data_IF_198389023944
#
_entry.id   IF_198389023944
#
_cell.length_a   1.000
_cell.length_b   1.000
_cell.length_c   1.000
_cell.angle_alpha   90.00
_cell.angle_beta   90.00
_cell.angle_gamma   90.00
#
_symmetry.space_group_name_H-M   'P 1'
#
loop_
_entity.id
_entity.type
_entity.pdbx_description
1 polymer ?
#
# COMPACT_ATOMS: atom_id res chain seq x y z
N UNK A 1 -11.80 3.27 -20.11
CA UNK A 1 -10.41 4.04 -18.42
C UNK A 1 -10.61 3.26 -17.25
N UNK A 2 -9.94 1.93 -17.34
CA UNK A 2 -9.55 1.29 -16.15
C UNK A 2 -8.52 1.84 -14.86
N UNK A 3 -9.08 2.86 -14.28
CA UNK A 3 -8.33 3.24 -12.93
C UNK A 3 -8.25 2.37 -12.05
N UNK A 4 -8.74 1.34 -12.13
CA UNK A 4 -9.21 0.26 -10.53
C UNK A 4 -8.05 -0.69 -10.42
N UNK A 5 -7.08 -0.69 -11.08
CA UNK A 5 -6.20 -1.87 -10.77
C UNK A 5 -4.26 -1.33 -10.18
N UNK A 6 -4.30 0.01 -10.29
CA UNK A 6 -3.50 0.52 -9.92
C UNK A 6 -3.80 2.20 -8.94
N UNK A 7 -4.28 1.89 -8.11
CA UNK A 7 -5.26 3.32 -7.44
C UNK A 7 -4.29 2.48 -5.79
N UNK A 8 -3.69 1.36 -5.42
CA UNK A 8 -3.04 1.44 -4.32
C UNK A 8 -1.77 1.80 -4.55
N UNK A 9 -1.22 1.36 -5.91
CA UNK A 9 0.11 2.17 -5.61
C UNK A 9 0.58 3.62 -5.82
N UNK A 10 -0.13 4.59 -6.04
CA UNK A 10 -0.03 6.10 -5.70
C UNK A 10 0.06 5.99 -4.53
N UNK A 11 -1.16 5.94 -3.35
CA UNK A 11 -1.53 5.80 -2.41
C UNK A 11 -0.01 5.53 -1.23
N UNK A 12 0.67 4.39 -2.11
CA UNK A 12 1.45 3.49 -1.49
C UNK A 12 2.69 4.41 -1.87
N UNK A 13 3.09 5.01 -2.71
CA UNK A 13 4.34 5.42 -3.37
C UNK A 13 4.30 6.67 -2.31
N UNK A 14 3.06 7.80 -2.14
CA UNK A 14 3.03 8.86 -1.27
C UNK A 14 3.38 8.72 -0.52
N UNK A 15 3.22 7.51 0.40
CA UNK A 15 3.45 7.03 1.70
C UNK A 15 5.02 6.81 1.98
N UNK A 16 5.67 6.29 0.96
CA UNK A 16 6.87 5.98 1.19
C UNK A 16 7.59 7.14 1.00
N UNK A 17 7.62 7.95 0.10
CA UNK A 17 7.87 9.56 -0.10
C UNK A 17 7.24 10.62 0.89
N UNK A 18 6.72 9.98 2.03
CA UNK A 18 6.54 11.20 3.00
C UNK A 18 7.43 11.02 4.01
N UNK A 19 7.94 12.55 4.21
CA UNK A 19 9.15 12.64 5.32
C UNK A 19 8.62 13.74 6.60
N UNK A 20 7.27 13.86 6.31
CA UNK A 20 6.66 14.25 7.68
C UNK A 20 6.23 13.75 8.24
N UNK A 21 7.13 13.61 9.92
CA UNK A 21 6.63 12.56 10.89
C UNK A 21 5.45 12.36 11.31
N UNK A 22 5.02 13.59 11.26
CA UNK A 22 3.49 13.76 11.82
C UNK A 22 2.49 13.25 11.29
N UNK A 23 2.78 13.17 9.34
CA UNK A 23 1.69 13.13 8.77
C UNK A 23 2.42 11.40 8.32
N UNK A 24 3.17 10.93 8.81
CA UNK A 24 3.67 9.55 7.76
C UNK A 24 2.64 8.40 8.40
N UNK A 25 2.57 8.66 9.88
CA UNK A 25 1.37 7.65 10.19
C UNK A 25 0.19 7.29 9.53
N UNK A 26 -0.29 8.54 9.16
CA UNK A 26 -1.63 8.93 8.87
C UNK A 26 -1.17 8.52 7.00
N UNK A 27 -0.22 8.93 6.43
CA UNK A 27 -0.13 8.49 5.05
C UNK A 27 0.08 6.75 4.95
N UNK A 28 0.54 5.84 5.88
CA UNK A 28 0.64 4.29 6.02
C UNK A 28 -0.78 3.77 6.12
N UNK A 29 -1.42 4.38 7.38
CA UNK A 29 -2.51 3.83 7.11
C UNK A 29 -3.11 4.07 5.77
N UNK A 30 -3.48 4.98 5.13
CA UNK A 30 -3.92 5.16 4.14
C UNK A 30 -3.17 4.04 2.59
N UNK A 31 -2.10 4.04 3.28
CA UNK A 31 -1.70 2.93 1.63
C UNK A 31 -2.17 1.68 2.55
N UNK A 32 -2.14 1.65 3.63
CA UNK A 32 -2.77 -0.20 4.00
C UNK A 32 -3.96 -0.47 3.66
N UNK A 33 -4.63 0.52 3.92
CA UNK A 33 -6.63 0.64 3.56
C UNK A 33 -6.60 0.21 2.31
N UNK A 34 -5.47 0.95 1.04
CA UNK A 34 -5.93 0.22 -0.37
C UNK A 34 -5.65 -0.48 -0.21
N UNK A 35 -4.09 -1.12 -0.01
CA UNK A 35 -3.80 -2.52 -0.36
C UNK A 35 -4.72 -3.36 0.34
N UNK A 36 -4.94 -3.75 1.32
CA UNK A 36 -6.01 -4.25 1.95
C UNK A 36 -7.61 -4.20 1.34
N UNK A 37 -7.78 -3.44 0.47
CA UNK A 37 -8.83 -3.31 -0.45
C UNK A 37 -8.68 -3.57 -1.79
N UNK A 38 -7.62 -3.34 -2.49
CA UNK A 38 -7.36 -4.53 -3.57
C UNK A 38 -6.94 -5.73 -3.43
N UNK A 39 -6.09 -6.03 -2.15
CA UNK A 39 -6.25 -7.82 -1.80
C UNK A 39 -7.52 -8.53 -1.48
N UNK A 40 -8.53 -7.44 -1.04
CA UNK A 40 -9.90 -8.41 -1.23
C UNK A 40 -11.07 -8.65 -2.30
N UNK A 41 -10.05 -7.77 -3.19
CA UNK A 41 -11.12 -7.69 -4.70
C UNK A 41 -10.38 -8.77 -5.69
N UNK A 42 -9.16 -9.48 -5.35
CA UNK A 42 -8.43 -10.14 -6.35
C UNK A 42 -8.84 -11.33 -5.69
N UNK A 43 -9.41 -12.27 -6.85
CA UNK A 43 -9.41 -13.54 -7.11
C UNK A 43 -7.97 -14.28 -6.26
N UNK A 44 -8.26 -14.90 -5.72
CA UNK A 44 -7.05 -15.73 -4.66
C UNK A 44 -5.73 -16.46 -5.30
N UNK A 45 -6.64 -16.48 -6.92
CA UNK A 45 -4.97 -16.92 -7.85
C UNK A 45 -3.74 -16.07 -7.77
N UNK A 46 -2.70 -16.86 -7.78
CA UNK A 46 -1.26 -16.96 -7.52
C UNK A 46 -0.66 -15.52 -8.77
N UNK A 47 -1.26 -14.52 -9.09
CA UNK A 47 -1.44 -13.06 -9.39
C UNK A 47 0.11 -12.91 -8.85
N UNK A 48 1.07 -12.37 -9.97
CA UNK A 48 2.21 -11.66 -9.35
C UNK A 48 2.03 -9.91 -8.52
N UNK A 49 0.99 -9.58 -9.10
CA UNK A 49 -0.30 -8.24 -8.32
C UNK A 49 -0.36 -8.71 -6.43
N UNK A 50 -0.64 -10.16 -6.23
CA UNK A 50 -0.52 -10.31 -4.69
C UNK A 50 0.11 -10.29 -4.30
N UNK A 51 1.47 -10.83 -5.03
CA UNK A 51 3.10 -10.52 -4.33
C UNK A 51 3.22 -8.99 -4.09
N UNK A 52 3.23 -8.49 -5.19
CA UNK A 52 3.40 -6.74 -4.57
C UNK A 52 2.78 -6.32 -3.96
N UNK A 53 1.46 -6.58 -3.65
CA UNK A 53 0.43 -6.02 -2.45
C UNK A 53 1.00 -6.52 -1.18
N UNK A 54 1.80 -7.64 -1.33
CA UNK A 54 2.03 -8.09 0.19
C UNK A 54 3.47 -7.37 0.39
N UNK A 55 4.69 -7.62 -0.09
CA UNK A 55 5.82 -6.97 -0.09
C UNK A 55 5.43 -5.04 -0.19
N UNK A 56 4.58 -4.56 -0.37
CA UNK A 56 4.18 -3.01 -0.51
C UNK A 56 3.57 -2.88 1.04
N UNK A 57 2.96 -3.89 1.99
CA UNK A 57 2.68 -4.13 3.10
C UNK A 57 3.78 -4.53 4.24
N UNK A 58 4.62 -5.29 3.66
CA UNK A 58 5.86 -5.59 4.48
C UNK A 58 6.50 -4.51 4.52
N UNK A 59 7.10 -3.53 3.38
CA UNK A 59 7.77 -2.65 2.88
C UNK A 59 6.71 -1.49 3.95
N UNK A 60 5.81 -0.85 4.42
CA UNK A 60 5.43 -0.04 4.77
C UNK A 60 5.22 -0.37 6.54
N UNK A 61 5.45 -1.58 6.73
CA UNK A 61 5.43 -2.12 8.29
C UNK A 61 7.31 -1.77 8.65
N UNK A 62 7.78 -1.81 7.65
CA UNK A 62 8.98 -1.28 7.91
C UNK A 62 9.20 0.16 8.01
N UNK A 63 8.42 0.83 7.64
CA UNK A 63 8.25 2.67 7.67
C UNK A 63 8.13 2.85 9.04
N UNK A 64 6.50 1.75 9.36
CA UNK A 64 5.92 1.92 10.47
C UNK A 64 6.80 2.03 11.61
N UNK A 65 7.65 0.70 12.06
CA UNK A 65 8.67 0.76 13.14
C UNK A 65 9.91 1.96 12.77
N UNK A 66 9.73 2.34 11.97
CA UNK A 66 11.01 3.69 12.35
C UNK A 66 10.53 4.64 12.90
N UNK A 67 9.52 5.02 13.11
CA UNK A 67 8.29 6.29 14.04
C UNK A 67 8.57 5.81 15.43
#
# INVERSE_FOLDING_TARGET
MSHNDRDWLDVYRAAVMEFDRDKLPTSIESAEKAIHRRLRGLPIAKCKEHRELKDALNSLAVLKRML
#
